data_IF_089597539197
#
_entry.id   IF_089597539197
#
_cell.length_a   1.000
_cell.length_b   1.000
_cell.length_c   1.000
_cell.angle_alpha   90.00
_cell.angle_beta   90.00
_cell.angle_gamma   90.00
#
_symmetry.space_group_name_H-M   'P 1'
#
loop_
_entity.id
_entity.type
_entity.pdbx_description
1 polymer ?
#
# COMPACT_ATOMS: atom_id res chain seq x y z
N UNK A 1 -17.61 -13.76 2.31
CA UNK A 1 -17.27 -12.91 0.92
C UNK A 1 -17.07 -11.40 1.24
N UNK A 2 -16.19 -10.61 1.54
CA UNK A 2 -15.13 -9.77 2.09
C UNK A 2 -13.99 -8.98 1.20
N UNK A 3 -13.79 -10.26 -0.18
CA UNK A 3 -13.09 -9.98 -0.85
C UNK A 3 -13.58 -9.09 -2.29
N UNK A 4 -15.14 -9.26 -2.00
CA UNK A 4 -16.17 -8.56 -3.71
C UNK A 4 -16.08 -7.13 -2.98
N UNK A 5 -16.97 -7.28 -2.05
CA UNK A 5 -17.16 -5.53 -1.49
C UNK A 5 -15.69 -4.67 -1.53
N UNK A 6 -14.73 -4.58 -1.49
CA UNK A 6 -13.44 -4.21 -1.33
C UNK A 6 -13.33 -3.45 -2.55
N UNK A 7 -13.64 -4.35 -3.38
CA UNK A 7 -13.01 -4.37 -5.18
C UNK A 7 -14.09 -3.56 -5.87
N UNK A 8 -15.32 -3.10 -5.21
CA UNK A 8 -16.71 -2.22 -5.69
C UNK A 8 -16.21 -0.85 -5.46
N UNK A 9 -16.28 -0.41 -4.14
CA UNK A 9 -15.59 0.56 -3.62
C UNK A 9 -14.30 1.84 -4.64
N UNK A 10 -13.55 0.70 -4.42
CA UNK A 10 -12.49 1.07 -5.01
C UNK A 10 -12.68 1.74 -6.75
N UNK A 11 -13.49 1.08 -7.60
CA UNK A 11 -14.27 1.74 -8.78
C UNK A 11 -15.10 2.55 -8.38
N UNK A 12 -15.78 3.18 -7.86
CA UNK A 12 -16.61 4.26 -7.63
C UNK A 12 -16.14 5.46 -7.38
N UNK A 13 -14.52 5.86 -7.37
CA UNK A 13 -14.23 6.85 -6.60
C UNK A 13 -14.23 7.72 -5.19
N UNK A 14 -15.37 6.68 -4.70
CA UNK A 14 -15.76 7.07 -2.96
C UNK A 14 -15.10 6.61 -1.82
N UNK A 15 -13.59 7.18 -2.38
CA UNK A 15 -12.33 7.13 -1.76
C UNK A 15 -12.87 7.33 -0.16
N UNK A 16 -13.50 8.55 -0.07
CA UNK A 16 -14.03 8.46 1.69
C UNK A 16 -14.91 7.55 2.45
N UNK A 17 -15.62 7.03 1.60
CA UNK A 17 -16.49 5.79 1.90
C UNK A 17 -15.91 4.75 2.41
N UNK A 18 -14.91 4.36 1.31
CA UNK A 18 -14.16 3.35 1.79
C UNK A 18 -13.26 3.31 2.74
N UNK A 19 -12.98 4.10 2.57
CA UNK A 19 -12.06 4.87 3.95
C UNK A 19 -12.47 4.58 4.93
N UNK A 20 -13.34 4.53 5.37
CA UNK A 20 -14.68 4.57 6.83
C UNK A 20 -14.96 3.27 6.77
N UNK A 21 -15.08 2.98 5.55
CA UNK A 21 -15.88 1.54 5.77
C UNK A 21 -14.52 0.36 6.13
N UNK A 22 -13.36 0.81 6.24
CA UNK A 22 -11.83 0.25 6.68
C UNK A 22 -11.49 0.44 7.68
N UNK A 23 -11.84 1.56 8.19
CA UNK A 23 -11.30 2.21 9.42
C UNK A 23 -12.89 1.29 10.76
N UNK A 24 -13.84 1.37 10.02
CA UNK A 24 -14.48 0.40 10.66
C UNK A 24 -14.53 -0.93 10.79
N UNK A 25 -14.03 -1.45 9.54
CA UNK A 25 -14.17 -2.92 10.02
C UNK A 25 -12.51 -3.45 10.69
N UNK A 26 -11.32 -2.26 10.63
CA UNK A 26 -10.11 -2.55 11.41
C UNK A 26 -10.56 -2.78 12.76
N UNK A 27 -11.64 -1.39 13.53
CA UNK A 27 -12.03 -1.00 14.64
C UNK A 27 -12.58 -2.54 15.34
N UNK A 28 -13.76 -3.44 14.23
CA UNK A 28 -14.94 -4.66 14.88
C UNK A 28 -13.65 -5.39 15.08
N UNK A 29 -11.89 -5.61 14.44
CA UNK A 29 -11.28 -6.53 15.12
C UNK A 29 -10.35 -6.13 16.07
N UNK A 30 -10.62 -4.95 16.32
CA UNK A 30 -9.49 -4.80 17.65
C UNK A 30 -9.97 -5.22 18.43
N UNK A 31 -8.35 -5.58 19.20
CA UNK A 31 -8.71 -6.79 20.80
C UNK A 31 -8.34 -7.79 20.27
N UNK A 32 -9.06 -8.19 19.21
CA UNK A 32 -8.65 -9.83 19.01
C UNK A 32 -7.62 -10.18 18.11
N UNK A 33 -6.84 -11.70 19.24
CA UNK A 33 -5.42 -11.92 18.46
C UNK A 33 -5.39 -11.93 17.29
N UNK A 34 -4.07 -11.98 17.18
CA UNK A 34 -3.07 -11.64 15.94
C UNK A 34 -3.11 -12.67 14.35
N UNK A 35 -3.31 -13.72 15.17
CA UNK A 35 -2.84 -15.03 14.38
C UNK A 35 -4.03 -15.41 13.15
N UNK A 36 -5.07 -15.40 13.33
CA UNK A 36 -6.27 -15.45 12.51
C UNK A 36 -6.45 -14.39 11.67
N UNK A 37 -6.04 -13.15 12.21
CA UNK A 37 -6.81 -11.63 11.55
C UNK A 37 -5.48 -10.91 10.85
N UNK A 38 -3.69 -11.22 11.02
CA UNK A 38 -2.64 -10.86 10.48
C UNK A 38 -3.01 -10.03 8.66
N UNK A 39 -3.35 -11.06 7.86
CA UNK A 39 -3.73 -11.20 6.74
C UNK A 39 -4.73 -10.56 6.63
N UNK A 40 -5.65 -10.05 7.29
CA UNK A 40 -6.95 -9.49 7.12
C UNK A 40 -6.79 -8.19 7.59
N UNK A 41 -5.74 -7.67 8.83
CA UNK A 41 -5.34 -6.45 8.86
C UNK A 41 -4.48 -5.75 7.85
N UNK A 42 -3.38 -6.13 7.56
CA UNK A 42 -2.74 -6.23 6.40
C UNK A 42 -3.16 -5.70 5.06
N UNK A 43 -4.81 -6.56 4.71
CA UNK A 43 -5.10 -6.19 3.80
C UNK A 43 -5.89 -4.55 3.80
N UNK A 44 -6.38 -4.68 5.39
CA UNK A 44 -7.75 -3.23 5.64
C UNK A 44 -6.59 -2.00 5.51
N UNK A 45 -5.05 -2.08 6.32
CA UNK A 45 -4.55 -1.45 6.35
C UNK A 45 -3.76 -0.55 4.99
N UNK A 46 -3.63 -1.63 4.20
CA UNK A 46 -2.79 -1.27 2.75
C UNK A 46 -3.89 -0.64 1.93
N UNK A 47 -5.33 -1.11 1.95
CA UNK A 47 -6.37 -0.36 1.22
C UNK A 47 -6.47 1.45 2.14
N UNK A 48 -6.50 1.17 3.40
CA UNK A 48 -6.63 2.27 3.95
C UNK A 48 -5.59 3.34 3.51
N UNK A 49 -3.89 2.50 3.02
CA UNK A 49 -2.94 3.80 2.71
C UNK A 49 -3.08 3.97 1.24
N UNK A 50 -3.95 3.22 0.16
CA UNK A 50 -4.26 3.68 -1.02
C UNK A 50 -5.31 4.98 -1.08
N UNK A 51 -6.04 4.98 -0.32
CA UNK A 51 -7.66 6.15 -0.04
C UNK A 51 -6.54 7.13 0.41
N UNK A 52 -5.56 7.43 1.27
CA UNK A 52 -5.13 8.12 1.54
C UNK A 52 -4.04 8.64 0.52
N UNK A 53 -3.22 7.81 0.05
CA UNK A 53 -2.56 8.23 -1.55
C UNK A 53 -3.57 8.94 -2.27
N UNK A 54 -4.82 8.68 -2.56
CA UNK A 54 -5.77 9.34 -3.50
C UNK A 54 -6.03 10.83 -2.82
N UNK A 55 -6.06 11.12 -1.59
CA UNK A 55 -6.22 11.94 -0.75
C UNK A 55 -5.06 12.84 -0.94
N UNK A 56 -3.82 12.50 -1.34
CA UNK A 56 -2.77 13.04 -1.51
C UNK A 56 -2.26 13.21 0.27
N UNK A 57 -2.58 12.69 1.16
CA UNK A 57 -2.34 12.48 2.96
C UNK A 57 -1.23 11.45 2.83
N UNK A 58 -0.24 11.77 2.40
CA UNK A 58 1.27 10.78 1.97
C UNK A 58 1.29 10.73 3.48
N UNK A 59 1.61 11.00 4.52
CA UNK A 59 2.21 10.80 5.43
C UNK A 59 1.51 9.97 6.50
N UNK A 60 -0.33 10.41 6.22
CA UNK A 60 -0.62 8.96 6.79
C UNK A 60 -1.11 8.00 5.84
N UNK A 61 -0.49 7.60 4.76
CA UNK A 61 -0.54 6.74 4.11
C UNK A 61 0.80 6.18 4.08
N UNK A 62 1.72 6.80 4.67
CA UNK A 62 3.09 5.80 5.43
C UNK A 62 2.68 5.03 6.42
N UNK A 63 2.19 5.94 7.57
CA UNK A 63 1.88 5.27 8.85
C UNK A 63 0.64 4.22 8.62
N UNK A 64 -0.32 3.85 7.56
CA UNK A 64 -0.99 3.00 7.32
C UNK A 64 -0.47 2.17 6.28
N UNK A 65 0.30 2.43 5.95
CA UNK A 65 1.18 1.38 4.49
C UNK A 65 2.41 0.86 6.00
N UNK A 66 2.67 1.09 7.19
CA UNK A 66 3.41 0.64 7.66
C UNK A 66 2.94 -0.04 8.58
N UNK A 67 1.81 0.15 9.50
CA UNK A 67 1.18 -1.12 9.91
C UNK A 67 0.57 -2.13 9.16
N UNK A 68 0.18 -1.82 7.63
CA UNK A 68 0.28 -3.18 6.87
C UNK A 68 1.15 -4.34 7.09
N UNK A 69 2.59 -3.51 6.72
CA UNK A 69 3.89 -4.30 6.21
C UNK A 69 4.19 -4.92 7.83
N UNK A 70 4.06 -4.43 9.11
CA UNK A 70 3.70 -4.89 10.27
C UNK A 70 3.22 -6.11 10.50
N UNK A 71 2.05 -6.04 10.04
CA UNK A 71 0.98 -6.92 9.62
C UNK A 71 1.21 -8.06 9.15
N UNK A 72 1.79 -7.94 8.40
CA UNK A 72 2.20 -9.27 7.21
C UNK A 72 3.35 -8.51 6.04
N UNK A 73 4.72 -8.58 6.56
CA UNK A 73 5.55 -8.51 5.84
C UNK A 73 6.06 -8.80 4.46
N UNK A 74 5.72 -9.55 4.20
CA UNK A 74 5.11 -10.33 2.57
C UNK A 74 4.22 -9.38 1.77
N UNK A 75 3.35 -8.34 2.34
CA UNK A 75 2.47 -7.71 1.32
C UNK A 75 2.92 -6.82 1.06
N UNK A 76 3.47 -6.78 -0.56
CA UNK A 76 4.29 -6.12 -1.77
C UNK A 76 3.28 -5.19 -2.06
N UNK A 77 2.07 -5.13 -2.01
CA UNK A 77 1.67 -3.85 -2.25
C UNK A 77 1.49 -2.66 -1.37
N UNK A 78 1.58 -3.46 0.07
CA UNK A 78 1.61 -2.20 0.99
C UNK A 78 3.26 -1.52 0.85
N UNK A 79 4.09 -2.34 0.45
CA UNK A 79 5.49 -1.68 0.21
C UNK A 79 5.67 -0.50 -0.93
N UNK A 80 4.47 -0.87 -1.87
CA UNK A 80 4.27 -0.33 -2.87
C UNK A 80 3.60 1.52 -2.93
N UNK A 81 2.56 1.33 -2.14
CA UNK A 81 1.72 1.94 -1.45
C UNK A 81 2.66 3.30 -0.51
N UNK A 82 3.15 2.58 0.13
CA UNK A 82 4.39 3.62 0.90
C UNK A 82 5.58 4.17 0.36
N UNK A 83 6.04 3.31 -0.78
CA UNK A 83 6.76 4.14 -1.96
C UNK A 83 6.40 5.17 -2.25
N UNK A 84 5.38 5.21 -3.20
CA UNK A 84 4.46 6.46 -3.42
C UNK A 84 4.21 7.43 -2.42
N UNK A 85 3.99 7.22 -1.34
CA UNK A 85 3.87 8.38 -0.73
C UNK A 85 5.01 9.11 -0.36
N UNK A 86 6.38 8.25 -0.14
CA UNK A 86 7.50 8.65 -0.37
C UNK A 86 8.33 9.26 -1.08
N UNK A 87 7.58 8.97 -2.60
CA UNK A 87 8.14 9.67 -3.41
C UNK A 87 7.31 11.04 -3.91
N UNK A 88 5.73 10.97 -2.95
CA UNK A 88 5.31 12.55 -3.41
C UNK A 88 5.66 13.52 -2.41
N UNK A 89 6.43 12.86 -1.36
CA UNK A 89 7.27 13.66 -0.25
C UNK A 89 9.01 13.90 -0.46
N UNK A 90 9.18 13.47 -1.92
CA UNK A 90 11.05 13.55 -2.51
C UNK A 90 11.42 12.93 -1.64
N UNK A 91 11.10 12.08 -0.89
CA UNK A 91 12.08 11.09 0.05
C UNK A 91 12.67 9.83 -1.11
N UNK A 92 13.34 10.02 -1.72
CA UNK A 92 13.35 9.07 -2.91
C UNK A 92 14.25 8.01 -2.37
N UNK A 93 14.87 7.76 -1.51
CA UNK A 93 16.17 6.81 -0.77
C UNK A 93 15.00 5.65 0.00
N UNK A 94 14.15 6.28 0.73
CA UNK A 94 12.89 5.27 1.23
C UNK A 94 12.15 4.82 0.69
N UNK A 95 11.55 5.22 -0.94
CA UNK A 95 10.73 4.97 -1.72
C UNK A 95 11.47 4.11 -2.85
N UNK A 96 12.90 3.98 -2.58
CA UNK A 96 13.63 3.25 -3.40
C UNK A 96 13.74 1.89 -2.59
N UNK A 97 14.12 1.60 -1.33
CA UNK A 97 14.00 0.44 -0.33
C UNK A 97 12.68 0.13 -0.25
N UNK A 98 11.93 0.91 -0.59
CA UNK A 98 10.49 0.20 -0.64
C UNK A 98 9.99 -0.33 -2.06
N UNK A 99 10.79 -0.17 -2.62
CA UNK A 99 10.24 -0.71 -4.00
C UNK A 99 11.47 -2.03 -4.26
N UNK A 100 12.32 -1.85 -3.78
CA UNK A 100 13.58 -3.49 -3.34
C UNK A 100 12.87 -4.34 -3.02
N UNK A 101 12.16 -3.88 -2.03
CA UNK A 101 11.26 -5.02 -1.02
C UNK A 101 10.26 -5.17 -1.68
N UNK A 102 9.43 -4.99 -2.04
CA UNK A 102 8.24 -4.93 -2.77
C UNK A 102 8.57 -6.33 -3.79
N UNK A 103 10.00 -6.11 -4.63
CA UNK A 103 10.36 -6.98 -5.93
C UNK A 103 10.65 -8.10 -5.02
N UNK A 104 11.40 -7.90 -3.71
CA UNK A 104 11.27 -9.38 -2.97
C UNK A 104 10.20 -9.84 -2.19
N UNK A 105 9.35 -9.38 -2.16
CA UNK A 105 8.17 -10.30 -1.26
C UNK A 105 7.49 -11.25 -2.49
N UNK A 106 7.54 -12.44 -1.52
CA UNK A 106 7.04 -13.75 -1.93
C UNK A 106 5.29 -13.67 -2.30
N UNK A 107 4.89 -13.08 -2.38
CA UNK A 107 3.14 -12.89 -1.98
C UNK A 107 2.74 -12.65 -3.44
N UNK A 108 1.76 -12.83 -3.90
CA UNK A 108 0.96 -13.07 -5.39
C UNK A 108 1.09 -11.25 -5.93
N UNK A 109 2.15 -10.65 -6.63
CA UNK A 109 1.98 -10.19 -7.08
C UNK A 109 2.39 -10.53 -8.94
N UNK A 110 1.31 -10.43 -9.79
CA UNK A 110 1.73 -11.02 -10.93
C UNK A 110 2.34 -9.83 -11.79
N UNK A 111 3.62 -10.02 -13.00
CA UNK A 111 4.49 -9.55 -13.37
C UNK A 111 3.99 -8.75 -14.49
N UNK A 112 2.89 -8.58 -14.52
CA UNK A 112 1.54 -7.21 -15.31
C UNK A 112 1.74 -6.04 -13.85
N UNK A 113 1.61 -6.53 -12.91
CA UNK A 113 1.60 -5.55 -11.71
C UNK A 113 2.94 -4.90 -11.36
N UNK A 114 3.77 -5.99 -11.41
CA UNK A 114 5.46 -5.61 -10.89
C UNK A 114 5.59 -4.44 -12.32
N UNK A 115 5.42 -4.77 -13.46
CA UNK A 115 5.77 -3.86 -14.54
C UNK A 115 4.73 -2.53 -14.46
N UNK A 116 3.59 -2.33 -14.00
CA UNK A 116 2.82 -1.52 -14.09
C UNK A 116 3.31 -0.47 -13.10
N UNK A 117 3.64 -1.18 -11.73
CA UNK A 117 4.22 -0.46 -10.67
C UNK A 117 6.15 0.46 -10.97
N UNK A 118 6.38 -0.60 -11.83
CA UNK A 118 7.74 -0.01 -12.23
C UNK A 118 7.36 1.12 -12.91
N UNK A 119 6.54 1.22 -13.88
CA UNK A 119 6.40 2.46 -14.64
C UNK A 119 5.96 3.53 -14.65
N UNK A 120 5.16 3.30 -13.09
CA UNK A 120 4.46 4.53 -12.34
C UNK A 120 6.04 5.10 -11.62
N UNK A 121 6.54 4.26 -11.24
CA UNK A 121 7.73 5.36 -10.75
C UNK A 121 8.39 6.25 -11.01
N UNK A 122 8.82 4.99 -12.35
CA UNK A 122 10.15 5.75 -13.43
C UNK A 122 9.41 7.19 -13.86
N UNK A 123 8.39 7.15 -14.21
CA UNK A 123 7.95 8.54 -14.59
C UNK A 123 7.36 9.68 -13.69
N UNK A 124 7.91 9.82 -12.78
CA UNK A 124 7.87 10.69 -11.60
C UNK A 124 9.40 10.60 -10.72
N UNK A 125 10.43 10.43 -10.91
CA UNK A 125 11.83 9.65 -10.71
C UNK A 125 12.83 10.38 -11.30
N UNK A 126 12.34 11.28 -12.25
CA UNK A 126 13.34 12.03 -13.20
C UNK A 126 14.06 13.24 -12.47
N UNK A 127 15.15 12.38 -11.20
CA UNK A 127 16.56 13.02 -11.80
C UNK A 127 17.38 11.87 -12.07
N UNK A 128 18.09 12.26 -13.06
CA UNK A 128 19.09 11.10 -13.80
C UNK A 128 20.28 11.10 -13.11
N UNK A 129 20.31 10.35 -12.28
CA UNK A 129 21.97 9.71 -11.99
C UNK A 129 21.96 8.17 -11.13
N UNK A 130 20.77 7.33 -10.84
CA UNK A 130 21.33 6.47 -10.02
C UNK A 130 20.71 5.13 -10.59
N UNK A 131 20.32 4.41 -11.94
CA UNK A 131 20.12 3.26 -12.28
C UNK A 131 21.02 2.80 -13.41
N UNK A 132 22.39 2.78 -12.74
CA UNK A 132 23.78 1.95 -12.88
C UNK A 132 24.43 1.35 -12.04
N UNK A 133 24.56 -0.39 -11.62
CA UNK A 133 25.19 -0.79 -10.98
C UNK A 133 24.52 -1.95 -10.95
#
# INVERSE_FOLDING_TARGET
>A
ELKGKGNSWVRQKKHQEALQAYEAALAAIEGQPEGDLEMLRAVLFANIALCYLHQNLYRRAIDAATNAITADSGHAKAYYRRCLAYKALKMFAEARRDFEAMCSCKHEMTQAEVHKFRSALVNGMDGAAAYGG
#
